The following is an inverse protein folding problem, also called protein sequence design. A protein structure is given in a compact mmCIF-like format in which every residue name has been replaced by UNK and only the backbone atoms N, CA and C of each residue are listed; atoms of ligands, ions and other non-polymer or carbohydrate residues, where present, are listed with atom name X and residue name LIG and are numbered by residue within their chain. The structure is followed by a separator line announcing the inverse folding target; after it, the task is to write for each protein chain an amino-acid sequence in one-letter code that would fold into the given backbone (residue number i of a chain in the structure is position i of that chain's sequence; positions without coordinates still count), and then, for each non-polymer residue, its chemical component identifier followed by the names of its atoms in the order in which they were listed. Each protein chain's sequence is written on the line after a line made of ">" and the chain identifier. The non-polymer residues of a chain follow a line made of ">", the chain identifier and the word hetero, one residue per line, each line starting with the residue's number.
data_IF_343136272183
#
_entry.id   IF_343136272183
#
_cell.length_a   1.000
_cell.length_b   1.000
_cell.length_c   1.000
_cell.angle_alpha   90.00
_cell.angle_beta   90.00
_cell.angle_gamma   90.00
#
_symmetry.space_group_name_H-M   'P 1'
#
loop_
_entity.id
_entity.type
_entity.pdbx_description
1 polymer ?
#
# COMPACT_ATOMS: atom_id res chain seq x y z
N UNK A 1 15.21 -2.28 4.50
CA UNK A 1 14.38 -2.40 5.33
C UNK A 1 13.29 -1.66 5.27
N UNK A 2 12.07 -2.07 4.46
CA UNK A 2 10.70 -1.23 4.29
C UNK A 2 10.25 -0.29 5.90
N UNK A 3 9.67 0.64 5.35
CA UNK A 3 9.24 1.66 6.12
C UNK A 3 8.81 0.76 7.21
N UNK A 4 7.81 0.18 6.56
CA UNK A 4 7.41 -0.81 7.96
C UNK A 4 8.06 -1.50 8.85
N UNK A 5 8.99 -1.89 8.36
CA UNK A 5 10.26 -2.50 9.92
C UNK A 5 10.59 -2.23 10.19
N UNK A 6 10.81 -0.91 10.34
CA UNK A 6 11.18 0.55 10.97
C UNK A 6 10.13 1.04 11.70
N UNK A 7 9.06 0.91 11.74
CA UNK A 7 7.34 1.75 12.30
C UNK A 7 7.46 0.11 13.43
N UNK A 8 7.44 -1.05 12.92
CA UNK A 8 7.16 -2.22 14.11
C UNK A 8 8.15 -2.61 14.56
N UNK A 9 10.28 -1.87 14.51
CA UNK A 9 10.87 -2.14 15.55
C UNK A 9 10.28 -0.69 16.51
N UNK A 10 9.82 0.61 15.96
CA UNK A 10 10.06 1.64 16.94
C UNK A 10 8.62 1.18 17.74
N UNK A 11 7.85 0.34 17.22
CA UNK A 11 6.76 0.00 18.33
C UNK A 11 6.88 -1.14 19.19
N UNK A 12 7.82 -2.04 19.36
CA UNK A 12 8.50 -2.62 19.82
C UNK A 12 9.77 -2.59 21.16
N UNK A 13 10.06 -1.35 20.49
CA UNK A 13 10.78 -0.58 21.24
C UNK A 13 10.38 0.07 22.26
N UNK A 14 9.67 0.71 21.52
CA UNK A 14 8.09 1.69 22.66
C UNK A 14 7.83 0.71 23.74
N UNK A 15 7.01 -0.30 23.41
CA UNK A 15 6.69 -1.54 24.17
C UNK A 15 7.27 -1.91 24.94
N UNK A 16 8.75 -2.23 25.13
CA UNK A 16 9.57 -2.90 26.01
C UNK A 16 10.14 -1.83 26.54
N UNK A 17 10.17 -0.27 26.41
CA UNK A 17 10.47 0.34 27.52
C UNK A 17 9.60 0.72 28.38
N UNK A 18 8.36 0.62 27.61
CA UNK A 18 6.83 1.19 29.04
C UNK A 18 7.22 0.11 29.38
N UNK A 19 7.00 -1.71 29.33
CA UNK A 19 7.21 -2.90 30.49
C UNK A 19 7.98 -3.00 31.00
N UNK A 20 9.55 -2.30 30.63
CA UNK A 20 10.51 -2.23 31.46
C UNK A 20 10.15 -1.55 32.53
N UNK A 21 9.83 -0.05 32.64
CA UNK A 21 9.52 1.03 33.57
C UNK A 21 8.27 0.49 34.60
N UNK A 22 7.52 0.28 34.21
CA UNK A 22 6.27 -0.55 34.37
C UNK A 22 6.78 -1.43 35.86
N UNK A 23 7.53 -2.67 35.48
CA UNK A 23 8.33 -3.26 36.43
C UNK A 23 9.02 -3.20 37.80
N UNK A 24 9.76 -2.11 37.49
CA UNK A 24 11.00 -1.14 37.80
C UNK A 24 9.61 -0.38 39.27
N UNK A 25 8.91 0.06 38.93
CA UNK A 25 7.84 0.85 39.32
C UNK A 25 7.00 0.22 40.33
N UNK A 26 6.68 -1.20 40.03
CA UNK A 26 5.96 -2.34 40.61
C UNK A 26 6.82 -2.58 41.81
N UNK A 27 8.25 -2.80 41.05
CA UNK A 27 9.35 -3.62 42.14
C UNK A 27 9.27 -2.40 43.61
N UNK A 28 9.67 -0.76 43.08
CA UNK A 28 9.27 -0.16 44.24
C UNK A 28 8.35 0.26 44.37
N UNK A 29 7.07 -0.28 44.32
CA UNK A 29 5.56 0.36 45.00
C UNK A 29 5.65 -1.24 46.46
N UNK A 30 5.82 -2.26 46.02
CA UNK A 30 6.26 -3.49 46.84
C UNK A 30 7.13 -3.09 47.76
N UNK A 31 8.23 -2.50 47.52
CA UNK A 31 8.91 -2.07 48.32
C UNK A 31 8.41 -0.64 49.43
N UNK A 32 7.47 -0.24 49.04
CA UNK A 32 7.09 1.15 49.97
C UNK A 32 5.80 1.17 50.23
N UNK A 33 5.38 -0.13 50.58
CA UNK A 33 3.61 -0.47 51.13
C UNK A 33 2.77 0.95 51.05
N UNK A 34 2.85 1.23 49.26
CA UNK A 34 2.24 2.21 48.78
C UNK A 34 0.83 1.47 48.18
N UNK A 35 -0.57 2.52 48.84
CA UNK A 35 -1.92 2.09 48.89
C UNK A 35 -2.70 2.36 47.52
N UNK A 36 -1.59 2.81 46.52
CA UNK A 36 -2.36 2.90 45.41
C UNK A 36 -2.11 2.49 44.06
N UNK A 37 -1.66 1.20 44.24
CA UNK A 37 -0.96 -0.39 43.63
C UNK A 37 -2.30 0.06 42.25
N UNK A 38 -3.59 -0.03 42.36
CA UNK A 38 -4.73 -0.45 41.98
C UNK A 38 -5.11 0.76 41.04
N UNK A 39 -4.90 1.86 41.41
CA UNK A 39 -4.79 3.31 40.46
C UNK A 39 -3.41 2.92 39.06
N UNK A 40 -2.38 2.76 39.56
CA UNK A 40 -0.96 2.65 38.63
C UNK A 40 -1.46 1.36 37.47
N UNK A 41 -2.06 0.25 38.49
CA UNK A 41 -2.26 -0.79 37.30
C UNK A 41 -3.32 -0.63 36.24
N UNK A 42 -4.30 0.38 36.76
CA UNK A 42 -5.60 0.63 36.19
C UNK A 42 -5.08 1.60 35.01
N UNK A 43 -4.09 2.70 35.35
CA UNK A 43 -3.64 3.14 33.88
C UNK A 43 -2.75 2.90 33.25
N UNK A 44 -1.71 1.98 33.41
CA UNK A 44 -1.37 1.02 32.61
C UNK A 44 -1.85 -0.13 31.59
N UNK A 45 -2.87 -0.56 32.01
CA UNK A 45 -4.16 -1.48 31.64
C UNK A 45 -4.47 -0.47 30.70
N UNK A 46 -5.40 0.94 30.43
CA UNK A 46 -5.42 1.46 29.65
C UNK A 46 -4.33 1.77 28.41
N UNK A 47 -3.17 2.20 28.83
CA UNK A 47 -2.23 2.79 28.11
C UNK A 47 -1.64 1.24 27.10
N UNK A 48 -1.91 0.12 27.66
CA UNK A 48 -1.12 -1.19 26.46
C UNK A 48 -2.63 -1.40 25.70
N UNK A 49 -3.77 -1.13 26.41
CA UNK A 49 -5.33 -1.25 25.48
C UNK A 49 -4.67 -0.10 24.47
N UNK A 50 -4.62 1.38 24.46
CA UNK A 50 -4.60 1.93 23.55
C UNK A 50 -3.53 1.98 22.43
N UNK A 51 -2.59 1.62 23.09
CA UNK A 51 -1.44 0.74 22.37
C UNK A 51 -1.47 -0.17 21.30
N UNK A 52 -2.09 -1.44 21.82
CA UNK A 52 -2.59 -2.55 20.94
C UNK A 52 -3.88 -2.09 20.12
N UNK A 53 -4.64 -0.90 20.39
CA UNK A 53 -5.43 -0.45 19.20
C UNK A 53 -5.06 -0.13 18.31
N UNK A 54 -4.55 1.00 18.47
CA UNK A 54 -3.10 1.70 17.89
C UNK A 54 -2.16 1.02 16.71
N UNK A 55 -1.40 -0.39 17.28
CA UNK A 55 -1.45 -1.34 16.63
C UNK A 55 -2.01 -2.45 15.45
N UNK A 56 -3.40 -2.46 15.69
CA UNK A 56 -4.67 -3.10 15.13
C UNK A 56 -4.65 -2.16 14.13
N UNK A 57 -5.31 -1.07 14.19
CA UNK A 57 -5.39 0.58 13.28
C UNK A 57 -4.12 0.35 12.08
N UNK A 58 -3.04 0.29 12.74
CA UNK A 58 -2.12 0.04 11.47
C UNK A 58 -1.71 -0.90 10.88
N UNK A 59 -2.05 -1.74 11.49
CA UNK A 59 -1.84 -3.17 10.82
C UNK A 59 -3.07 -3.60 9.99
N UNK A 60 -4.04 -3.42 10.14
CA UNK A 60 -5.27 -3.52 9.20
C UNK A 60 -4.81 -3.00 7.87
N UNK A 61 -4.65 -4.06 6.89
CA UNK A 61 -4.81 -3.64 5.62
C UNK A 61 -5.30 -2.55 5.07
N UNK A 62 -5.41 -1.50 4.67
CA UNK A 62 -5.64 0.14 4.70
C UNK A 62 -7.30 -0.49 3.47
N UNK A 63 -8.40 -0.80 3.46
CA UNK A 63 -9.21 -1.14 2.73
C UNK A 63 -9.14 0.03 1.30
N UNK A 64 -8.63 -1.52 0.41
CA UNK A 64 -8.85 -1.26 -0.87
C UNK A 64 -9.71 0.10 -1.28
N UNK A 65 -9.86 0.59 -2.28
CA UNK A 65 -10.90 1.68 -2.46
C UNK A 65 -12.17 1.39 -2.70
N UNK A 66 -13.16 1.91 -2.37
CA UNK A 66 -14.44 1.19 -2.40
C UNK A 66 -14.73 0.83 -3.69
N UNK A 67 -14.99 -0.92 -3.64
CA UNK A 67 -16.10 -1.36 -4.99
C UNK A 67 -14.32 -1.36 -5.91
N UNK A 68 -13.35 -1.91 -6.00
CA UNK A 68 -12.55 -2.04 -6.28
C UNK A 68 -12.23 -1.12 -7.93
N UNK A 69 -11.67 0.25 -7.34
CA UNK A 69 -11.34 0.66 -8.05
C UNK A 69 -10.10 1.11 -7.98
N UNK A 70 -9.07 1.96 -9.17
CA UNK A 70 -7.97 1.58 -9.75
C UNK A 70 -7.78 3.69 -9.27
N UNK A 71 -7.45 3.82 -8.83
CA UNK A 71 -6.60 5.37 -9.00
C UNK A 71 -5.47 5.34 -10.05
N UNK A 72 -5.60 6.20 -11.18
CA UNK A 72 -5.22 6.05 -12.08
C UNK A 72 -4.64 7.71 -12.26
N UNK A 73 -3.33 8.25 -12.55
CA UNK A 73 -2.41 9.48 -12.29
C UNK A 73 -1.98 9.21 -14.06
N UNK A 74 -2.11 10.16 -15.03
CA UNK A 74 -1.60 10.54 -15.89
C UNK A 74 -0.63 11.67 -15.83
N UNK A 75 0.38 11.49 -16.08
CA UNK A 75 1.86 12.63 -16.15
C UNK A 75 2.24 12.84 -17.48
N UNK A 76 2.22 14.17 -17.65
CA UNK A 76 2.14 14.72 -19.20
C UNK A 76 4.06 14.54 -19.55
N UNK A 77 4.32 14.95 -20.48
CA UNK A 77 5.62 15.27 -21.12
C UNK A 77 6.35 15.68 -20.06
N UNK A 78 6.07 16.97 -19.32
CA UNK A 78 7.09 17.68 -18.17
C UNK A 78 7.03 17.03 -17.17
N UNK A 79 6.32 15.98 -17.26
CA UNK A 79 6.93 15.13 -15.62
C UNK A 79 5.64 15.49 -14.52
N UNK A 80 4.75 16.56 -14.89
CA UNK A 80 3.83 16.81 -13.81
C UNK A 80 2.64 15.97 -13.93
N UNK A 81 2.30 15.69 -12.79
CA UNK A 81 0.69 15.70 -13.08
C UNK A 81 -0.76 15.96 -13.96
N UNK A 82 -1.46 15.53 -14.81
CA UNK A 82 -2.22 15.65 -15.74
C UNK A 82 -3.41 15.88 -15.18
N UNK A 83 -3.75 14.37 -15.15
CA UNK A 83 -5.36 14.04 -14.72
C UNK A 83 -5.30 12.56 -13.21
N UNK A 84 -5.59 13.06 -12.26
CA UNK A 84 -6.07 11.95 -11.39
C UNK A 84 -7.13 11.44 -11.43
N UNK A 85 -7.94 10.17 -11.86
CA UNK A 85 -9.38 10.01 -11.53
C UNK A 85 -8.82 8.42 -11.10
N UNK A 86 -10.60 8.40 -10.53
CA UNK A 86 -10.66 6.85 -10.33
C UNK A 86 -11.28 6.09 -11.70
N UNK A 87 -10.83 4.41 -11.92
CA UNK A 87 -11.36 3.63 -13.00
C UNK A 87 -11.83 2.26 -12.43
N UNK A 88 -12.81 1.93 -12.52
CA UNK A 88 -13.04 0.90 -12.19
C UNK A 88 -12.24 -0.38 -12.39
N UNK A 89 -12.21 -1.61 -11.86
CA UNK A 89 -11.27 -2.43 -12.07
C UNK A 89 -11.72 -3.40 -13.50
N UNK A 90 -13.05 -3.38 -13.71
CA UNK A 90 -13.72 -4.24 -15.09
C UNK A 90 -13.37 -3.00 -16.18
N UNK A 91 -13.16 -1.76 -15.86
CA UNK A 91 -12.86 -1.09 -16.72
C UNK A 91 -11.32 -1.01 -17.49
N UNK A 92 -10.48 -0.93 -16.25
CA UNK A 92 -9.16 -0.78 -16.59
C UNK A 92 -8.90 -2.29 -17.57
N UNK A 93 -9.20 -3.60 -16.97
CA UNK A 93 -9.60 -4.86 -17.81
C UNK A 93 -9.73 -4.61 -19.14
N UNK A 94 -10.81 -3.86 -19.05
CA UNK A 94 -11.50 -3.64 -20.55
C UNK A 94 -10.51 -2.88 -21.50
N UNK A 95 -9.95 -1.51 -20.94
CA UNK A 95 -9.21 -0.86 -21.64
C UNK A 95 -8.26 -1.63 -22.09
N UNK A 96 -7.27 -2.16 -21.43
CA UNK A 96 -6.23 -2.71 -21.27
C UNK A 96 -5.79 -4.01 -22.73
N UNK A 97 -7.23 -4.98 -22.79
CA UNK A 97 -7.48 -5.29 -23.61
C UNK A 97 -7.82 -4.70 -24.95
N UNK A 98 -8.26 -3.89 -24.90
CA UNK A 98 -9.02 -3.03 -26.15
C UNK A 98 -7.54 -2.33 -26.83
N UNK A 99 -6.65 -1.92 -25.98
CA UNK A 99 -5.35 -1.31 -26.54
C UNK A 99 -4.30 -2.66 -26.57
N UNK A 100 -4.03 -3.60 -25.59
CA UNK A 100 -3.18 -4.51 -26.07
C UNK A 100 -3.93 -5.91 -26.27
N UNK A 101 -3.20 -6.76 -27.42
CA UNK A 101 -3.63 -7.73 -27.74
C UNK A 101 -3.33 -8.89 -26.51
N UNK A 102 -4.07 -9.31 -25.54
CA UNK A 102 -3.62 -10.04 -24.52
C UNK A 102 -4.02 -11.23 -24.51
N UNK A 103 -2.84 -12.61 -24.44
CA UNK A 103 -3.30 -13.46 -23.96
C UNK A 103 -2.53 -14.11 -22.88
N UNK A 104 -3.94 -15.16 -22.16
CA UNK A 104 -3.17 -15.13 -20.75
C UNK A 104 -2.61 -16.64 -20.41
N UNK A 105 -1.71 -17.12 -20.83
CA UNK A 105 -0.88 -18.38 -20.44
C UNK A 105 -0.45 -18.69 -19.25
N UNK A 106 -1.26 -19.83 -18.48
CA UNK A 106 -0.11 -20.69 -17.26
C UNK A 106 0.48 -21.31 -18.24
N UNK A 107 1.82 -21.55 -17.38
CA UNK A 107 2.99 -22.10 -18.18
C UNK A 107 3.89 -22.40 -17.26
N UNK A 108 3.88 -23.71 -16.84
CA UNK A 108 4.54 -24.83 -15.93
C UNK A 108 6.29 -24.29 -15.71
N UNK A 109 6.75 -23.70 -14.90
CA UNK A 109 8.16 -23.48 -14.90
C UNK A 109 9.09 -24.98 -15.47
N UNK A 110 9.62 -25.19 -16.34
CA UNK A 110 10.25 -26.70 -16.93
C UNK A 110 11.52 -26.11 -16.13
N UNK A 111 11.98 -25.47 -15.38
CA UNK A 111 13.39 -25.25 -14.96
C UNK A 111 13.59 -26.03 -13.44
N UNK A 112 12.74 -26.05 -12.72
CA UNK A 112 12.17 -26.40 -11.80
C UNK A 112 11.89 -28.04 -11.69
N UNK A 113 12.92 -28.54 -12.28
CA UNK A 113 12.16 -30.46 -12.34
C UNK A 113 12.07 -31.04 -10.97
N UNK A 114 13.39 -30.58 -10.11
CA UNK A 114 13.52 -30.90 -9.59
C UNK A 114 13.22 -30.74 -7.83
N UNK A 115 12.06 -29.91 -7.58
CA UNK A 115 11.23 -29.44 -6.34
C UNK A 115 9.77 -28.93 -6.36
N UNK A 116 9.01 -29.93 -6.53
CA UNK A 116 8.14 -29.32 -6.80
C UNK A 116 7.39 -28.22 -7.27
N UNK A 117 7.14 -28.28 -8.56
CA UNK A 117 6.73 -27.76 -10.17
C UNK A 117 6.08 -26.38 -9.72
N UNK A 118 7.58 -25.15 -9.53
CA UNK A 118 6.49 -23.91 -9.61
C UNK A 118 5.77 -23.49 -11.15
N UNK A 119 4.81 -23.10 -10.84
CA UNK A 119 3.92 -22.55 -12.14
C UNK A 119 4.83 -21.20 -12.37
N UNK A 120 4.39 -20.45 -13.85
CA UNK A 120 4.37 -19.10 -13.85
C UNK A 120 3.41 -18.63 -14.63
N UNK A 121 2.80 -17.45 -13.96
CA UNK A 121 1.79 -16.85 -15.27
C UNK A 121 2.55 -15.79 -15.84
N UNK A 122 2.16 -16.50 -17.05
CA UNK A 122 2.77 -15.25 -18.00
C UNK A 122 1.47 -14.89 -19.26
N UNK A 123 1.65 -13.46 -19.17
CA UNK A 123 0.72 -12.68 -19.93
C UNK A 123 1.59 -12.21 -21.09
N UNK A 124 1.43 -12.68 -22.25
CA UNK A 124 1.79 -12.44 -23.38
C UNK A 124 0.72 -11.07 -23.81
N UNK A 125 1.51 -10.00 -24.40
CA UNK A 125 0.81 -8.95 -25.04
C UNK A 125 1.60 -7.98 -26.21
N UNK A 126 1.18 -8.16 -27.24
CA UNK A 126 1.39 -7.72 -28.52
C UNK A 126 1.37 -6.00 -28.14
N UNK A 127 2.31 -5.75 -28.17
CA UNK A 127 2.97 -3.94 -28.32
C UNK A 127 3.94 -3.65 -28.94
N UNK A 128 3.43 -3.87 -30.40
CA UNK A 128 4.46 -3.58 -31.50
C UNK A 128 6.00 -4.65 -31.76
N UNK A 129 6.09 -4.84 -30.46
CA UNK A 129 7.04 -5.95 -30.67
C UNK A 129 6.11 -7.02 -29.33
N UNK A 130 6.82 -8.47 -29.55
CA UNK A 130 5.96 -8.93 -28.62
C UNK A 130 6.58 -9.45 -27.46
N UNK A 131 6.38 -8.70 -26.49
CA UNK A 131 6.80 -8.33 -25.11
C UNK A 131 6.03 -9.83 -24.21
N UNK A 132 6.48 -10.25 -23.33
CA UNK A 132 6.28 -11.15 -22.42
C UNK A 132 6.30 -10.98 -20.92
N UNK A 133 5.31 -10.54 -19.95
CA UNK A 133 5.65 -10.70 -18.82
C UNK A 133 5.35 -11.90 -17.87
N UNK A 134 6.88 -12.67 -17.20
CA UNK A 134 6.74 -13.80 -16.69
C UNK A 134 6.17 -13.48 -14.60
N UNK A 135 5.51 -13.80 -14.05
CA UNK A 135 5.41 -13.91 -12.44
C UNK A 135 4.86 -15.38 -11.52
N UNK A 136 5.80 -15.45 -10.87
CA UNK A 136 5.94 -16.61 -10.00
C UNK A 136 4.48 -16.77 -9.64
N UNK A 137 3.65 -18.23 -9.99
CA UNK A 137 2.63 -18.46 -9.10
C UNK A 137 1.70 -18.38 -8.11
N UNK A 138 2.94 -18.25 -6.94
CA UNK A 138 2.56 -18.25 -5.38
C UNK A 138 1.47 -17.08 -5.18
N UNK A 139 1.67 -15.68 -6.38
CA UNK A 139 0.63 -14.86 -6.31
C UNK A 139 0.51 -14.52 -7.74
N UNK A 140 -0.83 -15.69 -7.95
CA UNK A 140 -1.40 -15.46 -9.96
C UNK A 140 -1.95 -13.98 -9.51
N UNK A 141 -1.22 -12.74 -10.37
CA UNK A 141 -1.73 -11.77 -10.07
C UNK A 141 -3.60 -12.07 -10.89
N UNK A 142 -4.32 -11.01 -10.38
CA UNK A 142 -5.56 -10.94 -10.60
C UNK A 142 -5.74 -10.07 -12.07
N UNK A 143 -6.78 -10.19 -12.97
CA UNK A 143 -6.78 -9.58 -14.28
C UNK A 143 -6.35 -8.21 -13.90
N UNK A 144 -7.25 -7.57 -12.77
CA UNK A 144 -6.84 -6.21 -12.95
C UNK A 144 -5.29 -5.91 -12.43
N UNK A 145 -4.81 -6.49 -11.79
CA UNK A 145 -3.23 -6.70 -11.17
C UNK A 145 -2.56 -6.51 -12.76
N UNK A 146 -2.61 -7.73 -13.43
CA UNK A 146 -1.99 -7.86 -14.62
C UNK A 146 -2.17 -6.42 -15.45
N UNK A 147 -3.26 -5.85 -15.80
CA UNK A 147 -3.63 -4.96 -16.82
C UNK A 147 -3.05 -3.50 -16.27
N UNK A 148 -2.86 -3.06 -14.69
CA UNK A 148 -2.23 -2.45 -14.31
C UNK A 148 -0.54 -2.35 -14.91
N UNK A 149 0.19 -3.77 -13.99
CA UNK A 149 1.66 -4.13 -14.48
C UNK A 149 1.68 -3.86 -15.95
N UNK A 150 0.51 -4.22 -17.20
CA UNK A 150 1.00 -3.80 -18.36
C UNK A 150 0.78 -2.31 -18.89
N UNK A 151 -0.08 -2.05 -18.10
CA UNK A 151 -0.60 -0.41 -18.76
C UNK A 151 0.96 -0.08 -18.30
N UNK A 152 1.57 -0.15 -16.90
CA UNK A 152 2.64 0.80 -16.07
C UNK A 152 3.82 0.56 -17.29
N UNK A 153 4.05 -0.72 -17.89
CA UNK A 153 5.56 -0.85 -18.72
C UNK A 153 5.22 -0.65 -20.13
N UNK A 154 4.07 -0.34 -20.20
CA UNK A 154 3.99 -0.17 -21.99
C UNK A 154 4.12 1.41 -22.32
N UNK A 155 3.73 2.10 -21.32
CA UNK A 155 3.82 3.58 -20.77
C UNK A 155 4.41 4.31 -20.11
N UNK A 156 5.76 3.81 -20.07
CA UNK A 156 6.40 4.06 -19.17
C UNK A 156 6.88 5.61 -18.63
N UNK A 157 6.67 5.74 -17.37
CA UNK A 157 6.23 7.26 -16.85
C UNK A 157 4.97 8.93 -17.17
N UNK A 158 3.75 8.18 -17.83
CA UNK A 158 3.21 8.85 -18.13
C UNK A 158 1.92 8.47 -17.70
N UNK A 159 1.96 6.92 -17.37
CA UNK A 159 0.33 6.42 -16.19
C UNK A 159 1.56 5.82 -15.08
N UNK A 160 0.56 5.93 -14.02
CA UNK A 160 0.71 5.47 -13.02
C UNK A 160 -0.69 4.52 -12.16
N UNK A 161 -0.59 3.76 -11.40
CA UNK A 161 -1.98 3.02 -10.91
C UNK A 161 -1.68 3.15 -9.79
N UNK A 162 -2.81 3.13 -9.13
CA UNK A 162 -2.60 3.01 -7.90
C UNK A 162 -3.67 1.97 -6.86
N UNK A 163 -4.09 1.54 -5.90
CA UNK A 163 -5.11 0.76 -5.20
C UNK A 163 -6.17 1.75 -5.01
N UNK A 164 -5.20 2.86 -3.85
CA UNK A 164 -6.09 3.59 -3.03
C UNK A 164 -5.45 4.99 -2.62
N UNK A 165 -5.57 6.37 -2.78
CA UNK A 165 -5.06 7.57 -2.17
C UNK A 165 -3.71 7.15 -1.20
N UNK A 166 -3.58 6.21 -0.48
CA UNK A 166 -2.43 5.46 0.41
C UNK A 166 -1.06 5.63 -0.25
N UNK A 167 -1.55 4.54 -0.95
CA UNK A 167 -0.29 4.54 -2.38
C UNK A 167 0.14 5.55 -3.24
N UNK A 168 -0.76 6.58 -3.54
CA UNK A 168 -0.40 7.46 -4.51
C UNK A 168 0.05 8.45 -3.01
N UNK A 169 -0.15 8.88 -2.19
CA UNK A 169 0.63 9.80 -1.07
C UNK A 169 1.93 9.18 -0.69
N UNK A 170 2.10 7.49 -0.52
CA UNK A 170 3.44 7.25 -0.63
C UNK A 170 4.52 7.56 -1.57
N UNK A 171 3.85 7.03 -2.68
CA UNK A 171 4.59 7.41 -3.82
C UNK A 171 4.80 8.34 -4.26
N UNK A 172 3.92 9.68 -3.89
CA UNK A 172 4.81 11.18 -3.70
C UNK A 172 5.71 11.19 -2.84
N UNK A 173 5.54 10.61 -1.76
CA UNK A 173 6.82 11.13 -0.67
C UNK A 173 7.83 10.86 -0.97
N UNK A 174 8.49 9.82 -1.44
CA UNK A 174 9.08 9.57 -2.45
C UNK A 174 10.03 10.18 -3.59
N UNK A 175 9.30 11.27 -3.90
CA UNK A 175 8.90 12.03 -4.87
C UNK A 175 10.49 12.79 -4.65
N UNK A 176 11.13 13.69 -5.51
CA UNK A 176 11.76 15.01 -5.17
C UNK A 176 11.68 16.08 -4.61
N UNK A 177 12.06 16.69 -4.01
CA UNK A 177 11.07 17.88 -3.39
C UNK A 177 10.59 18.99 -4.27
N UNK A 178 10.99 19.47 -5.33
CA UNK A 178 10.77 20.07 -6.36
C UNK A 178 9.44 20.08 -7.04
N UNK A 179 9.01 18.43 -7.28
CA UNK A 179 7.83 17.74 -8.24
C UNK A 179 6.99 17.53 -6.51
N UNK A 180 7.39 17.25 -5.10
CA UNK A 180 6.70 16.61 -4.30
C UNK A 180 5.45 18.36 -4.19
N UNK A 181 5.51 19.34 -4.45
CA UNK A 181 4.60 20.54 -4.20
C UNK A 181 3.60 19.88 -4.91
N UNK A 182 3.68 20.15 -6.18
CA UNK A 182 3.13 20.06 -7.47
C UNK A 182 2.42 18.82 -7.47
N UNK A 183 2.62 17.49 -7.17
CA UNK A 183 2.06 16.15 -7.02
C UNK A 183 1.33 16.55 -5.18
N UNK A 184 1.30 16.91 -5.00
CA UNK A 184 0.53 17.59 -3.31
C UNK A 184 -0.58 18.24 -3.95
N UNK A 185 -0.50 19.04 -4.55
CA UNK A 185 -1.77 19.80 -4.67
C UNK A 185 -2.80 19.14 -5.39
N UNK A 186 -2.27 18.51 -6.33
CA UNK A 186 -2.85 17.90 -7.17
C UNK A 186 -3.38 16.67 -6.70
N UNK A 187 -2.95 15.71 -5.75
CA UNK A 187 -3.78 14.99 -4.58
C UNK A 187 -4.48 15.47 -3.66
N UNK A 188 -4.13 16.53 -3.44
CA UNK A 188 -5.51 17.17 -2.57
C UNK A 188 -7.19 18.32 -3.41
N UNK A 189 -6.61 18.11 -4.90
CA UNK A 189 -7.66 18.26 -5.44
C UNK A 189 -8.49 17.44 -5.74
N UNK A 190 -7.60 16.30 -5.86
CA UNK A 190 -8.83 14.93 -6.30
C UNK A 190 -9.25 14.17 -4.60
N UNK A 191 -8.68 14.72 -3.52
CA UNK A 191 -9.22 14.17 -2.47
C UNK A 191 -10.76 15.27 -2.03
N UNK A 192 -10.40 16.83 -2.59
CA UNK A 192 -11.55 17.43 -2.18
C UNK A 192 -12.57 17.18 -3.45
N UNK A 193 -12.43 16.49 -4.33
CA UNK A 193 -13.52 16.57 -5.48
C UNK A 193 -13.94 14.98 -4.99
N UNK A 194 -13.40 13.95 -4.57
CA UNK A 194 -13.60 12.27 -4.26
C UNK A 194 -15.09 12.91 -3.02
N UNK A 195 -14.37 13.42 -1.95
CA UNK A 195 -15.22 13.46 -0.77
C UNK A 195 -16.32 14.68 -1.07
N UNK A 196 -16.67 15.15 -1.49
CA UNK A 196 -17.19 16.34 -1.53
C UNK A 196 -17.17 17.28 -0.28
N UNK A 197 -16.23 17.58 0.04
CA UNK A 197 -15.88 18.50 1.21
C UNK A 197 -16.30 19.61 0.63
N UNK A 198 -17.40 20.31 -0.10
CA UNK A 198 -17.87 21.46 -0.02
C UNK A 198 -17.47 22.62 1.26
N UNK A 199 -16.59 23.37 0.78
CA UNK A 199 -17.22 24.49 1.79
C UNK A 199 -18.15 24.64 1.93
N UNK A 200 -18.05 24.50 3.60
CA UNK A 200 -19.04 25.54 3.76
C UNK A 200 -18.50 26.77 4.37
N UNK A 201 -19.16 27.36 3.12
CA UNK A 201 -18.97 29.12 3.48
C UNK A 201 -20.22 29.52 4.09
#
# INVERSE_FOLDING_TARGET
>A
MSKNTSLLLACIAGAALITGMTFTEYILADLYDFHDLDLILGMELILCAGMLGLLIILLFPHPRARNGTYIVLEINRYGTPELIREIQEENLVFCCRKMFSMEYDILRDMQTQKSGGRYIASVKYLDEEAKSFCAPLNRIPTPAEAAKIIVEKSIPGRIRIFRNPFELAEWISDLPEDLKAVYQEALEEYLRQRFHIRKIL
#
